data_IF_124795180921
#
_entry.id   IF_124795180921
#
_cell.length_a   1.000
_cell.length_b   1.000
_cell.length_c   1.000
_cell.angle_alpha   90.00
_cell.angle_beta   90.00
_cell.angle_gamma   90.00
#
_symmetry.space_group_name_H-M   'P 1'
#
loop_
_entity.id
_entity.type
_entity.pdbx_description
1 polymer ?
#
# COMPACT_ATOMS: atom_id res chain seq x y z
N UNK A 1 1.44 0.63 -33.20
CA UNK A 1 1.40 0.65 -31.89
C UNK A 1 2.54 1.38 -31.25
N UNK A 2 2.76 2.07 -29.88
CA UNK A 2 3.33 2.70 -29.58
C UNK A 2 4.22 2.01 -28.43
N UNK A 3 4.90 2.51 -28.35
CA UNK A 3 6.36 1.25 -27.14
C UNK A 3 5.61 1.91 -26.06
N UNK A 4 5.21 3.42 -25.99
CA UNK A 4 4.54 4.05 -24.50
C UNK A 4 3.11 3.42 -23.94
N UNK A 5 2.57 2.17 -25.18
CA UNK A 5 1.78 1.76 -24.27
C UNK A 5 2.01 0.60 -23.27
N UNK A 6 3.07 0.36 -23.36
CA UNK A 6 3.33 -0.59 -22.36
C UNK A 6 3.45 -0.26 -20.81
N UNK A 7 4.42 1.26 -20.80
CA UNK A 7 4.49 2.00 -20.10
C UNK A 7 3.59 2.36 -19.18
N UNK A 8 2.40 2.73 -20.20
CA UNK A 8 0.85 3.35 -19.35
C UNK A 8 0.20 2.16 -18.82
N UNK A 9 0.18 0.89 -19.38
CA UNK A 9 -0.53 -0.14 -18.68
C UNK A 9 0.00 -0.17 -17.34
N UNK A 10 1.45 -0.04 -17.13
CA UNK A 10 2.21 -0.61 -16.29
C UNK A 10 1.64 0.65 -14.82
N UNK A 11 1.51 2.06 -15.54
CA UNK A 11 1.02 2.86 -14.61
C UNK A 11 -0.77 2.75 -13.90
N UNK A 12 -0.98 2.57 -15.55
CA UNK A 12 -2.27 2.12 -14.53
C UNK A 12 -2.60 0.64 -13.74
N UNK A 13 -1.82 -0.28 -13.59
CA UNK A 13 -2.31 -1.15 -12.85
C UNK A 13 -1.19 -0.44 -11.33
N UNK A 14 -0.37 0.23 -11.16
CA UNK A 14 0.09 0.90 -10.05
C UNK A 14 -1.25 1.86 -9.25
N UNK A 15 -1.93 2.81 -10.26
CA UNK A 15 -3.01 3.00 -10.07
C UNK A 15 -4.24 2.25 -9.48
N UNK A 16 -4.27 1.18 -9.78
CA UNK A 16 -5.59 0.07 -9.31
C UNK A 16 -4.37 -0.20 -8.14
N UNK A 17 -3.39 -0.55 -7.95
CA UNK A 17 -2.76 -1.00 -6.61
C UNK A 17 -3.05 -0.27 -5.26
N UNK A 18 -2.69 1.28 -5.65
CA UNK A 18 -2.28 2.42 -4.81
C UNK A 18 -4.25 1.84 -4.30
N UNK A 19 -5.02 1.95 -5.11
CA UNK A 19 -6.52 2.05 -4.50
C UNK A 19 -6.68 0.81 -3.75
N UNK A 20 -6.48 -0.35 -4.04
CA UNK A 20 -6.41 -1.56 -3.39
C UNK A 20 -5.80 -0.88 -2.15
N UNK A 21 -4.70 -1.10 -1.92
CA UNK A 21 -3.98 -0.16 -0.53
C UNK A 21 -5.04 0.49 0.53
N UNK A 22 -5.61 1.71 -0.27
CA UNK A 22 -6.17 2.24 0.43
C UNK A 22 -7.54 1.86 0.67
N UNK A 23 -8.24 1.02 0.00
CA UNK A 23 -9.26 0.73 0.50
C UNK A 23 -8.88 -1.01 1.58
N UNK A 24 -7.62 -0.76 1.54
CA UNK A 24 -7.24 -2.48 3.06
C UNK A 24 -7.02 -1.42 4.29
N UNK A 25 -6.28 -0.47 3.96
CA UNK A 25 -6.25 1.04 4.84
C UNK A 25 -7.54 1.01 5.47
N UNK A 26 -8.58 1.54 4.95
CA UNK A 26 -9.56 2.03 5.43
C UNK A 26 -10.56 0.78 6.16
N UNK A 27 -10.58 -0.32 5.87
CA UNK A 27 -11.13 -1.53 6.59
C UNK A 27 -10.37 -1.54 7.45
N UNK A 28 -8.82 -1.59 7.64
CA UNK A 28 -7.95 -1.55 9.08
C UNK A 28 -8.42 -0.67 10.03
N UNK A 29 -8.42 0.82 9.33
CA UNK A 29 -8.74 1.59 10.27
C UNK A 29 -10.07 1.68 10.84
N UNK A 30 -10.99 1.20 10.34
CA UNK A 30 -12.55 0.37 10.93
C UNK A 30 -12.47 -0.38 11.73
N UNK A 31 -11.16 -1.10 11.89
CA UNK A 31 -11.05 -2.40 12.68
C UNK A 31 -10.69 -2.14 14.15
N UNK A 32 -9.81 -1.22 14.44
CA UNK A 32 -9.02 -0.54 15.24
C UNK A 32 -9.85 0.09 16.88
N UNK A 33 -10.22 -0.94 17.56
CA UNK A 33 -10.22 -1.23 18.90
C UNK A 33 -10.50 0.43 19.50
N UNK A 34 -11.43 0.72 20.30
CA UNK A 34 -11.64 1.54 20.37
C UNK A 34 -10.89 2.08 21.86
N UNK A 35 -10.41 1.34 22.64
CA UNK A 35 -9.66 1.16 23.66
C UNK A 35 -7.91 0.88 23.69
N UNK A 36 -7.84 0.72 22.59
CA UNK A 36 -6.60 0.35 22.29
C UNK A 36 -6.03 -1.25 21.45
N UNK A 37 -4.89 -1.11 21.71
CA UNK A 37 -4.43 -2.66 21.76
C UNK A 37 -4.37 -3.17 20.02
N UNK A 38 -4.34 -2.26 19.11
CA UNK A 38 -4.51 -2.48 17.59
C UNK A 38 -2.84 -2.83 16.62
N UNK A 39 -2.20 -2.91 17.40
CA UNK A 39 -1.13 -2.43 16.76
C UNK A 39 -0.72 -4.01 15.48
N UNK A 40 -1.35 -5.09 15.76
CA UNK A 40 -1.25 -6.04 15.06
C UNK A 40 -1.57 -5.79 13.71
N UNK A 41 -2.53 -4.51 13.65
CA UNK A 41 -3.26 -4.22 12.23
C UNK A 41 -2.35 -3.93 11.52
N UNK A 42 -1.15 -3.39 12.20
CA UNK A 42 -0.11 -2.80 11.39
C UNK A 42 0.32 -3.96 10.65
N UNK A 43 1.02 -4.55 11.44
CA UNK A 43 1.73 -5.72 11.02
C UNK A 43 0.59 -6.54 9.70
N UNK A 44 -0.61 -7.23 9.96
CA UNK A 44 -1.31 -7.78 9.12
C UNK A 44 -1.62 -6.87 7.95
N UNK A 45 -1.61 -5.73 8.06
CA UNK A 45 -1.35 -4.23 7.21
C UNK A 45 -0.43 -4.75 6.26
N UNK A 46 0.92 -4.40 6.67
CA UNK A 46 1.86 -4.41 6.13
C UNK A 46 2.48 -6.09 5.42
N UNK A 47 2.06 -7.07 5.81
CA UNK A 47 1.96 -8.68 5.69
C UNK A 47 1.33 -8.55 4.53
N UNK A 48 0.06 -8.43 4.42
CA UNK A 48 -0.63 -8.40 3.49
C UNK A 48 -0.13 -7.57 1.93
N UNK A 49 0.47 -6.40 2.14
CA UNK A 49 0.93 -5.68 0.87
C UNK A 49 2.55 -6.27 0.18
N UNK A 50 3.27 -7.18 1.25
CA UNK A 50 3.98 -8.14 1.21
C UNK A 50 4.04 -8.96 0.12
N UNK A 51 2.75 -9.83 0.36
CA UNK A 51 2.46 -11.25 0.39
C UNK A 51 1.96 -11.05 -1.02
N UNK A 52 1.26 -9.91 -1.20
CA UNK A 52 -0.08 -9.89 -2.11
C UNK A 52 0.37 -8.72 -3.62
N UNK A 53 1.13 -7.68 -3.13
CA UNK A 53 1.79 -6.54 -4.25
C UNK A 53 3.27 -6.83 -4.42
N UNK A 54 3.92 -6.71 -3.11
CA UNK A 54 5.24 -6.62 -4.03
C UNK A 54 5.65 -8.09 -5.22
N UNK A 55 5.14 -9.12 -4.97
CA UNK A 55 5.67 -9.98 -5.79
C UNK A 55 5.23 -9.47 -7.13
N UNK A 56 4.16 -9.14 -7.31
CA UNK A 56 3.27 -8.79 -8.53
C UNK A 56 4.17 -7.18 -8.91
N UNK A 57 4.70 -6.49 -7.90
CA UNK A 57 5.21 -5.21 -8.43
C UNK A 57 6.51 -5.93 -9.13
N UNK A 58 7.21 -6.42 -8.29
CA UNK A 58 7.88 -7.10 -9.07
C UNK A 58 8.55 -7.49 -10.74
N UNK A 59 6.90 -8.60 -10.53
CA UNK A 59 6.71 -9.13 -11.88
C UNK A 59 6.69 -7.94 -13.27
N UNK A 60 6.16 -7.15 -12.46
CA UNK A 60 5.88 -5.74 -13.35
C UNK A 60 7.17 -5.04 -13.87
N UNK A 61 8.09 -5.03 -12.99
CA UNK A 61 9.60 -4.78 -13.35
C UNK A 61 10.01 -5.24 -14.23
N UNK A 62 10.27 -6.78 -14.41
CA UNK A 62 10.70 -7.92 -14.82
C UNK A 62 10.53 -8.00 -16.12
N UNK A 63 9.30 -7.51 -16.10
CA UNK A 63 8.67 -7.49 -17.68
C UNK A 63 7.92 -5.67 -18.21
N UNK A 64 8.82 -5.25 -17.41
CA UNK A 64 8.79 -3.95 -18.10
C UNK A 64 7.88 -2.78 -18.40
N UNK A 65 6.59 -2.99 -17.60
CA UNK A 65 5.83 -2.63 -17.38
C UNK A 65 6.19 -1.21 -16.70
N UNK A 66 6.86 -1.13 -15.77
CA UNK A 66 7.16 -0.59 -15.00
C UNK A 66 8.60 0.05 -14.45
N UNK A 67 9.33 0.96 -14.39
CA UNK A 67 10.59 0.79 -14.06
C UNK A 67 10.76 0.63 -12.50
N UNK A 68 12.44 0.24 -12.23
CA UNK A 68 12.70 0.36 -10.85
C UNK A 68 12.03 1.38 -10.03
N UNK A 69 12.68 2.65 -10.21
CA UNK A 69 12.13 3.93 -10.05
C UNK A 69 10.48 3.87 -9.47
N UNK A 70 9.95 3.83 -10.28
CA UNK A 70 8.51 3.32 -9.95
C UNK A 70 8.04 2.94 -8.86
N UNK A 71 8.73 1.42 -9.21
CA UNK A 71 8.89 0.35 -8.10
C UNK A 71 8.86 1.21 -6.54
N UNK A 72 10.02 1.31 -6.73
CA UNK A 72 10.55 1.97 -5.73
C UNK A 72 9.71 3.11 -4.75
N UNK A 73 8.96 4.20 -5.82
CA UNK A 73 7.89 5.05 -5.41
C UNK A 73 6.81 4.78 -4.97
N UNK A 74 6.50 3.12 -5.54
CA UNK A 74 4.91 2.76 -5.26
C UNK A 74 5.09 1.75 -3.17
N UNK A 75 6.21 1.46 -3.42
CA UNK A 75 6.81 0.98 -2.10
C UNK A 75 6.71 1.89 -1.16
N UNK A 76 7.42 2.73 -1.90
CA UNK A 76 7.52 4.25 0.09
C UNK A 76 6.12 4.28 -0.54
N UNK A 77 5.23 4.60 -0.86
CA UNK A 77 3.63 4.86 -1.20
C UNK A 77 2.84 3.62 -0.19
N UNK A 78 3.04 2.76 -0.19
CA UNK A 78 2.64 1.57 0.60
C UNK A 78 2.86 1.63 2.05
N UNK A 79 4.37 2.07 2.48
CA UNK A 79 5.07 1.66 3.73
C UNK A 79 4.72 2.92 4.63
N UNK A 80 4.15 4.46 3.31
CA UNK A 80 4.37 5.51 4.30
C UNK A 80 2.13 5.33 4.66
N UNK A 81 1.46 4.55 3.99
CA UNK A 81 0.03 3.69 4.56
C UNK A 81 -0.18 3.18 5.81
N UNK A 82 1.25 2.58 5.54
CA UNK A 82 1.11 1.49 7.16
C UNK A 82 1.83 2.49 8.28
N UNK A 83 2.03 3.32 7.88
CA UNK A 83 2.74 4.39 9.13
C UNK A 83 1.56 5.59 9.16
N UNK A 84 1.01 5.53 8.11
CA UNK A 84 -0.12 6.77 9.11
C UNK A 84 -1.07 5.70 9.62
N UNK A 85 -1.50 4.27 9.02
CA UNK A 85 -2.32 3.66 10.08
C UNK A 85 -1.69 3.56 11.37
N UNK A 86 -0.28 3.13 11.39
CA UNK A 86 0.51 3.18 13.03
C UNK A 86 -0.16 4.27 13.79
N UNK A 87 0.23 5.60 13.08
CA UNK A 87 0.09 6.96 13.55
C UNK A 87 -1.94 6.70 14.16
N UNK A 88 -2.50 6.50 13.53
CA UNK A 88 -3.95 6.45 13.76
C UNK A 88 -4.39 5.50 15.13
N UNK A 89 -3.17 4.48 15.16
CA UNK A 89 -3.41 3.66 16.26
C UNK A 89 -2.91 4.04 17.70
N UNK A 90 -1.34 4.62 17.52
CA UNK A 90 -0.86 5.16 18.39
C UNK A 90 -1.42 6.75 19.21
N UNK A 91 -1.98 6.93 17.98
CA UNK A 91 -2.32 8.33 18.24
C UNK A 91 -3.53 8.06 19.52
N UNK A 92 -3.08 9.03 21.14
CA UNK A 92 -3.82 9.66 21.86
C UNK A 92 -5.34 9.82 21.64
N UNK A 93 -6.21 9.48 21.31
CA UNK A 93 -7.84 10.15 21.04
C UNK A 93 -7.85 11.58 22.03
N UNK A 94 -7.63 12.56 21.69
CA UNK A 94 -7.72 13.42 22.36
C UNK A 94 -8.86 13.73 23.28
N UNK A 95 -8.94 14.51 24.37
CA UNK A 95 -9.92 14.26 25.58
C UNK A 95 -11.06 15.46 24.65
N UNK A 96 -11.98 14.62 25.00
CA UNK A 96 -13.15 15.28 24.29
C UNK A 96 -13.99 16.05 25.53
#
# INVERSE_FOLDING_TARGET
MRMEDTKEVGTDELQVLKRMVLAWKEDYTGSVPSDGGGEYLCQDFSQEIEENLYPYVRRLVETDHISQDQAREFLEYCYRQVMELRDLIEEPKPPT
#
